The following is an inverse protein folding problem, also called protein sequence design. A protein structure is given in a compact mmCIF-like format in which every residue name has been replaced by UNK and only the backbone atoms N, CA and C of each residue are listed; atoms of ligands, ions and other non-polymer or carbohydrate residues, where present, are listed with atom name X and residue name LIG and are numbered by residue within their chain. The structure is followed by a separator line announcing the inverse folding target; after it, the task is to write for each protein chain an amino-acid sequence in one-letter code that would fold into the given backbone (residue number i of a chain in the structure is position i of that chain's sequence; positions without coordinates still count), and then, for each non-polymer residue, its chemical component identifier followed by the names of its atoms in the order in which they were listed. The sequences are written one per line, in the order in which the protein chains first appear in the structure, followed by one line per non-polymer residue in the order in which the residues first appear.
data_IF_864009060554
#
_entry.id   IF_864009060554
#
_cell.length_a   1.000
_cell.length_b   1.000
_cell.length_c   1.000
_cell.angle_alpha   90.00
_cell.angle_beta   90.00
_cell.angle_gamma   90.00
#
_symmetry.space_group_name_H-M   'P 1'
#
loop_
_entity.id
_entity.type
_entity.pdbx_description
1 polymer ?
#
# COMPACT_ATOMS: atom_id res chain seq x y z
N UNK A 1 14.56 8.86 2.86
CA UNK A 1 14.71 8.44 3.24
C UNK A 1 12.98 7.67 3.43
N UNK A 2 11.90 8.40 4.36
CA UNK A 2 10.39 8.29 4.78
C UNK A 2 9.65 7.73 3.17
N UNK A 3 9.71 8.51 2.50
CA UNK A 3 8.97 8.38 1.22
C UNK A 3 9.75 6.70 0.29
N UNK A 4 10.98 6.51 0.46
CA UNK A 4 11.53 5.43 0.18
C UNK A 4 10.59 4.20 0.91
N UNK A 5 10.95 4.09 1.84
CA UNK A 5 9.80 3.06 3.45
C UNK A 5 8.76 3.32 2.91
N UNK A 6 8.34 4.43 2.79
CA UNK A 6 6.41 4.19 2.64
C UNK A 6 6.08 3.76 1.04
N UNK A 7 6.93 4.10 -0.26
CA UNK A 7 6.93 3.44 -1.29
C UNK A 7 7.33 1.90 -1.00
N UNK A 8 7.91 1.30 -0.96
CA UNK A 8 8.33 -0.12 -0.18
C UNK A 8 7.21 -0.80 0.06
N UNK A 9 6.34 -0.35 1.16
CA UNK A 9 5.64 -0.71 1.90
C UNK A 9 4.18 -0.30 1.35
N UNK A 10 4.47 0.26 0.62
CA UNK A 10 2.97 0.14 -0.49
C UNK A 10 2.84 -0.41 -1.79
N UNK A 11 3.95 -0.98 -2.20
CA UNK A 11 4.20 -1.72 -3.02
C UNK A 11 4.88 -1.09 -4.62
N UNK A 12 4.69 0.39 -4.21
CA UNK A 12 5.39 1.33 -5.62
C UNK A 12 6.65 0.94 -5.44
N UNK A 13 7.34 0.23 -4.47
CA UNK A 13 8.97 0.25 -4.78
C UNK A 13 8.49 -1.68 -4.82
N UNK A 14 9.06 -2.98 -5.35
CA UNK A 14 8.86 -4.06 -5.65
C UNK A 14 9.64 -4.70 -5.23
N UNK A 15 10.89 -3.98 -5.26
CA UNK A 15 12.15 -4.72 -5.01
C UNK A 15 13.65 -3.69 -3.87
N UNK A 16 14.33 -3.98 -3.54
CA UNK A 16 15.41 -3.49 -2.94
C UNK A 16 16.28 -2.83 -3.78
N UNK A 17 16.52 -3.37 -4.95
CA UNK A 17 16.92 -2.93 -6.01
C UNK A 17 16.15 -0.99 -6.66
N UNK A 18 14.92 -1.44 -6.46
CA UNK A 18 14.32 0.12 -6.73
C UNK A 18 14.13 0.70 -5.73
N UNK A 19 14.32 0.54 -4.24
CA UNK A 19 14.43 1.26 -3.37
C UNK A 19 16.16 2.17 -3.68
N UNK A 20 16.97 1.48 -3.69
CA UNK A 20 18.21 1.86 -4.06
C UNK A 20 18.03 2.89 -5.26
N UNK A 21 17.70 2.54 -6.46
CA UNK A 21 17.84 3.19 -7.46
C UNK A 21 17.01 4.64 -7.22
N UNK A 22 16.34 4.79 -6.42
CA UNK A 22 15.09 5.30 -6.00
C UNK A 22 15.43 6.78 -4.93
N UNK A 23 16.35 6.19 -3.62
CA UNK A 23 17.32 6.71 -3.44
C UNK A 23 18.28 7.40 -3.62
N UNK A 24 19.17 6.67 -4.56
CA UNK A 24 20.40 7.54 -5.96
C UNK A 24 19.65 8.49 -6.37
N UNK A 25 18.39 8.51 -7.03
CA UNK A 25 18.08 9.25 -8.01
C UNK A 25 17.99 10.35 -7.14
N UNK A 26 17.26 10.21 -6.01
CA UNK A 26 17.09 12.00 -5.27
C UNK A 26 17.81 13.14 -5.24
N UNK A 27 17.30 13.83 -5.84
CA UNK A 27 17.82 15.17 -5.39
C UNK A 27 19.09 15.60 -4.51
N UNK A 28 18.37 15.09 -3.22
CA UNK A 28 19.38 15.24 -1.69
C UNK A 28 19.97 14.43 -1.65
N UNK A 29 20.16 13.24 -2.71
CA UNK A 29 21.47 12.37 -1.83
C UNK A 29 22.71 12.87 -2.45
N UNK A 30 23.38 13.69 -1.47
CA UNK A 30 24.62 13.45 -1.74
C UNK A 30 25.66 12.01 -1.71
N UNK A 31 26.17 11.71 -2.80
CA UNK A 31 26.76 10.30 -2.62
C UNK A 31 28.22 10.73 -1.60
N UNK A 32 27.98 9.85 -0.91
CA UNK A 32 29.64 10.01 -0.19
C UNK A 32 30.48 8.50 -1.07
N UNK A 33 31.78 8.79 -1.27
CA UNK A 33 32.46 7.40 -1.38
C UNK A 33 31.70 6.34 -0.62
N UNK A 34 31.94 5.39 -1.23
CA UNK A 34 31.61 5.04 -2.33
C UNK A 34 30.32 5.92 -3.08
N UNK A 35 30.26 6.37 -4.60
CA UNK A 35 29.07 6.87 -4.57
C UNK A 35 27.76 6.26 -5.36
N UNK A 36 27.82 5.19 -4.78
CA UNK A 36 26.59 4.51 -5.16
C UNK A 36 26.34 3.16 -3.72
N UNK A 37 24.56 3.39 -3.34
CA UNK A 37 24.54 2.92 -3.06
C UNK A 37 24.56 1.30 -3.08
N UNK A 38 24.89 -0.06 -2.07
CA UNK A 38 24.51 -1.23 -2.55
C UNK A 38 23.61 -1.90 -2.70
N UNK A 39 23.02 -3.10 -2.93
CA UNK A 39 21.74 -3.32 -2.70
C UNK A 39 21.27 -4.19 -0.88
N UNK A 40 22.42 -4.31 -1.03
CA UNK A 40 22.68 -4.70 1.11
C UNK A 40 22.59 -3.34 1.93
N UNK A 41 22.73 -2.12 1.26
CA UNK A 41 22.62 -1.53 2.44
C UNK A 41 21.32 -1.14 1.93
N UNK A 42 20.50 -1.00 0.74
CA UNK A 42 19.28 -0.95 0.86
C UNK A 42 18.66 -1.46 1.81
N UNK A 43 18.86 -2.90 1.58
CA UNK A 43 18.43 -4.08 2.69
C UNK A 43 18.16 -3.45 4.14
N UNK A 44 19.52 -3.38 4.48
CA UNK A 44 19.88 -2.33 5.54
C UNK A 44 18.85 -1.73 6.24
N UNK A 45 18.57 -0.95 4.58
CA UNK A 45 17.59 0.53 5.65
C UNK A 45 16.31 -0.29 5.62
N UNK A 46 15.51 -0.90 4.92
CA UNK A 46 14.46 -2.02 5.57
C UNK A 46 14.55 -2.55 6.44
N UNK A 47 15.41 -3.35 6.34
CA UNK A 47 15.11 -3.99 8.16
C UNK A 47 15.72 -3.32 9.50
N UNK A 48 15.81 -2.04 9.33
CA UNK A 48 16.54 -1.29 10.33
C UNK A 48 15.30 -1.04 11.68
N UNK A 49 14.62 -1.30 12.74
CA UNK A 49 13.86 -0.63 13.26
C UNK A 49 13.97 0.76 13.75
N UNK A 50 14.91 1.00 13.69
CA UNK A 50 14.88 2.86 14.33
C UNK A 50 14.47 3.42 13.68
N UNK A 51 14.07 3.74 12.17
CA UNK A 51 13.34 4.15 11.55
C UNK A 51 11.56 4.22 11.56
N UNK A 52 11.28 2.71 12.91
CA UNK A 52 10.13 2.90 12.97
C UNK A 52 10.11 4.10 14.60
N UNK A 53 11.06 4.52 14.93
CA UNK A 53 11.72 4.66 16.30
C UNK A 53 11.31 3.80 17.30
N UNK A 54 11.96 2.23 17.07
CA UNK A 54 12.29 1.24 17.91
C UNK A 54 14.05 0.63 17.97
N UNK A 55 14.22 0.51 19.18
CA UNK A 55 15.59 -0.15 18.91
C UNK A 55 15.34 -1.26 19.22
N UNK A 56 16.15 -2.29 18.62
CA UNK A 56 16.70 -3.83 18.47
C UNK A 56 18.06 -3.81 18.36
N UNK A 57 18.85 -4.71 19.56
CA UNK A 57 20.28 -4.60 19.60
C UNK A 57 20.55 -5.99 20.37
N UNK A 58 20.96 -7.47 19.94
CA UNK A 58 21.20 -8.41 20.77
C UNK A 58 22.39 -7.91 21.00
N UNK A 59 23.18 -7.13 20.26
CA UNK A 59 24.80 -6.92 20.71
C UNK A 59 24.92 -6.41 22.28
N UNK A 60 23.72 -5.88 22.34
CA UNK A 60 23.56 -4.58 23.88
C UNK A 60 22.73 -5.03 24.90
N UNK A 61 22.02 -6.00 24.84
CA UNK A 61 21.20 -6.66 25.06
C UNK A 61 20.18 -6.10 25.60
N UNK A 62 19.60 -5.06 24.66
CA UNK A 62 18.04 -4.19 24.38
C UNK A 62 17.32 -5.19 23.58
N UNK A 63 16.22 -5.43 24.71
CA UNK A 63 15.18 -5.61 23.54
C UNK A 63 14.28 -4.97 22.74
N UNK A 64 13.60 -5.28 22.07
CA UNK A 64 12.76 -4.41 21.12
C UNK A 64 11.84 -2.80 22.26
N UNK A 65 12.10 -2.26 22.07
CA UNK A 65 11.80 -1.08 22.71
C UNK A 65 11.43 0.38 22.15
N UNK A 66 10.37 1.23 22.53
CA UNK A 66 10.61 2.23 22.31
C UNK A 66 11.69 3.48 22.31
N UNK A 67 12.27 4.08 21.20
CA UNK A 67 13.15 4.97 21.01
C UNK A 67 12.64 6.22 21.43
N UNK A 68 13.61 7.14 22.18
CA UNK A 68 13.16 8.65 22.06
C UNK A 68 12.88 9.56 21.36
N UNK A 69 13.93 9.03 20.23
CA UNK A 69 14.34 9.65 18.93
C UNK A 69 12.51 9.77 17.83
N UNK A 70 12.30 11.00 17.23
CA UNK A 70 11.11 11.16 16.39
C UNK A 70 11.17 9.74 15.13
N UNK A 71 10.14 8.93 14.57
CA UNK A 71 9.89 8.31 14.13
C UNK A 71 9.62 8.68 12.93
N UNK A 72 10.75 8.07 11.75
CA UNK A 72 10.52 8.23 10.16
C UNK A 72 9.43 7.97 10.04
N UNK A 73 8.82 6.55 10.24
CA UNK A 73 7.76 5.69 9.77
C UNK A 73 6.98 4.70 10.85
N UNK A 74 5.36 4.93 10.95
CA UNK A 74 5.07 3.74 11.83
C UNK A 74 5.42 2.21 11.55
N UNK A 75 5.53 1.98 12.82
CA UNK A 75 5.75 0.61 13.15
C UNK A 75 4.88 -0.41 12.57
N UNK A 76 3.89 0.38 12.11
CA UNK A 76 2.98 -0.67 11.27
C UNK A 76 3.22 -0.76 10.17
N UNK A 77 3.90 0.73 9.14
CA UNK A 77 4.78 0.55 7.89
C UNK A 77 5.91 -0.57 8.08
N UNK A 78 6.56 -0.27 9.23
CA UNK A 78 7.57 -1.39 9.18
C UNK A 78 7.50 -2.65 9.29
N UNK A 79 6.66 -2.85 9.76
CA UNK A 79 5.90 -4.55 9.96
C UNK A 79 5.49 -5.11 8.36
N UNK A 80 4.81 -3.93 7.79
CA UNK A 80 4.28 -4.54 6.57
C UNK A 80 5.65 -4.38 5.47
N UNK A 81 6.80 -3.78 5.88
CA UNK A 81 8.16 -4.19 4.96
C UNK A 81 8.42 -5.41 5.17
N UNK A 82 8.68 -5.58 6.97
CA UNK A 82 8.90 -6.88 7.21
C UNK A 82 8.36 -8.24 6.04
N UNK A 83 6.80 -7.81 6.22
CA UNK A 83 5.95 -9.28 5.78
C UNK A 83 6.08 -9.20 4.40
N UNK A 84 6.20 -7.87 3.59
CA UNK A 84 6.60 -8.02 2.05
C UNK A 84 8.11 -8.61 1.59
N UNK A 85 9.37 -8.53 2.88
CA UNK A 85 10.26 -9.14 2.04
C UNK A 85 10.11 -10.71 2.65
N UNK A 86 9.58 -11.11 3.93
CA UNK A 86 9.35 -12.36 3.83
C UNK A 86 8.40 -13.21 2.63
N UNK A 87 7.75 -12.54 1.82
CA UNK A 87 7.04 -13.21 0.87
C UNK A 87 5.62 -13.18 0.91
N UNK A 88 5.17 -12.69 2.27
CA UNK A 88 3.67 -12.94 2.71
C UNK A 88 2.68 -12.14 1.87
N UNK A 89 3.34 -10.96 1.57
CA UNK A 89 2.53 -9.65 0.94
C UNK A 89 3.18 -9.00 -0.25
N UNK A 90 3.20 -9.94 -1.46
CA UNK A 90 2.73 -9.28 -2.73
C UNK A 90 1.80 -8.70 -3.23
N UNK A 91 1.84 -7.13 -3.08
CA UNK A 91 0.94 -6.09 -3.82
C UNK A 91 1.03 -6.17 -5.25
N UNK A 92 0.48 -6.16 -6.02
CA UNK A 92 1.03 -6.50 -7.47
C UNK A 92 0.75 -4.97 -7.67
N UNK A 93 2.20 -4.53 -8.35
CA UNK A 93 2.52 -3.21 -8.10
C UNK A 93 1.97 -3.22 -9.97
N UNK A 94 0.08 -2.69 -10.64
CA UNK A 94 0.26 -2.40 -12.00
C UNK A 94 0.08 -0.95 -11.74
N UNK A 95 1.84 0.12 -12.42
CA UNK A 95 1.84 0.84 -12.39
C UNK A 95 1.02 1.04 -14.15
N UNK A 96 0.13 0.56 -14.55
CA UNK A 96 -0.58 1.11 -15.87
C UNK A 96 -1.89 1.78 -15.82
N UNK A 97 -1.79 2.55 -14.62
CA UNK A 97 -2.32 3.78 -14.51
C UNK A 97 -2.23 5.17 -14.85
N UNK A 98 -2.00 5.23 -16.44
CA UNK A 98 -1.16 6.68 -17.00
C UNK A 98 -2.20 8.22 -17.14
N UNK A 99 -2.84 8.85 -16.23
CA UNK A 99 -4.31 9.70 -16.79
C UNK A 99 -4.54 9.99 -17.80
N UNK A 100 -3.61 9.63 -19.07
CA UNK A 100 -3.80 10.21 -20.21
C UNK A 100 -4.34 9.63 -20.60
N UNK A 101 -4.68 8.20 -20.66
CA UNK A 101 -5.25 7.29 -20.85
C UNK A 101 -6.61 6.43 -20.02
N UNK A 102 -7.01 6.74 -19.54
CA UNK A 102 -8.15 6.51 -18.69
C UNK A 102 -8.82 4.87 -18.96
N UNK A 103 -9.13 4.70 -20.36
CA UNK A 103 -10.08 3.80 -20.65
C UNK A 103 -8.62 2.36 -21.32
N UNK A 104 -7.52 2.30 -20.83
CA UNK A 104 -6.01 1.46 -21.06
C UNK A 104 -6.49 0.08 -19.97
N UNK A 105 -6.94 -0.52 -21.06
CA UNK A 105 -7.15 -2.19 -20.85
C UNK A 105 -8.80 -2.48 -20.39
N UNK A 106 -9.32 -1.46 -20.63
CA UNK A 106 -11.01 -2.08 -20.85
C UNK A 106 -11.72 -1.55 -21.96
N UNK A 107 -10.86 -1.02 -23.04
CA UNK A 107 -11.56 -0.68 -24.21
C UNK A 107 -10.87 -2.37 -25.21
N UNK A 108 -12.12 -2.94 -25.23
CA UNK A 108 -11.95 -4.36 -26.64
C UNK A 108 -11.44 -4.13 -27.53
N UNK A 109 -10.74 -4.73 -28.48
CA UNK A 109 -10.94 -4.92 -30.11
C UNK A 109 -12.23 -5.30 -30.69
N UNK A 110 -12.39 -5.01 -31.75
CA UNK A 110 -14.21 -5.50 -31.73
C UNK A 110 -13.99 -6.86 -32.73
N UNK A 111 -12.79 -7.10 -33.14
CA UNK A 111 -12.52 -8.76 -33.62
C UNK A 111 -11.56 -9.63 -32.96
N UNK A 112 -11.34 -9.36 -31.75
CA UNK A 112 -10.32 -10.10 -31.21
C UNK A 112 -11.00 -9.99 -29.70
N UNK A 113 -11.38 -9.08 -28.89
CA UNK A 113 -11.89 -9.00 -28.06
C UNK A 113 -11.09 -8.30 -26.78
N UNK A 114 -9.30 -8.89 -27.65
CA UNK A 114 -8.57 -8.02 -26.15
C UNK A 114 -8.37 -6.86 -25.61
N UNK A 115 -8.17 -6.66 -24.71
CA UNK A 115 -7.83 -5.13 -24.43
C UNK A 115 -6.89 -4.21 -25.19
N UNK A 116 -7.17 -3.33 -25.88
CA UNK A 116 -6.42 -2.33 -26.91
C UNK A 116 -5.73 -1.92 -26.11
N UNK A 117 -4.07 -1.58 -26.33
CA UNK A 117 -2.77 -0.91 -25.32
C UNK A 117 -3.00 0.64 -26.02
N UNK A 118 -2.28 2.00 -25.28
CA UNK A 118 -2.49 3.04 -25.67
C UNK A 118 -0.76 3.50 -26.19
N UNK A 119 -0.71 4.56 -27.26
CA UNK A 119 0.57 4.74 -27.62
C UNK A 119 0.32 5.86 -28.26
N UNK A 120 1.35 6.62 -28.34
CA UNK A 120 1.76 8.11 -29.05
C UNK A 120 2.15 7.90 -30.47
N UNK A 121 1.77 8.62 -31.05
CA UNK A 121 2.24 9.18 -32.19
C UNK A 121 2.69 10.25 -32.25
N UNK A 122 4.08 9.84 -33.27
CA UNK A 122 4.44 11.52 -33.23
C UNK A 122 4.35 11.74 -35.04
N UNK A 123 3.77 13.04 -34.92
CA UNK A 123 3.30 13.80 -36.38
C UNK A 123 4.51 14.54 -37.01
N UNK A 124 4.52 14.54 -38.62
CA UNK A 124 5.48 15.26 -39.07
C UNK A 124 6.04 16.56 -38.47
N UNK A 125 5.09 17.44 -37.96
CA UNK A 125 5.37 18.91 -36.90
C UNK A 125 6.03 18.60 -35.91
N UNK A 126 6.34 17.13 -35.00
CA UNK A 126 6.63 17.15 -33.48
C UNK A 126 5.49 17.24 -32.98
N UNK A 127 4.10 17.08 -33.14
CA UNK A 127 2.95 16.95 -32.40
C UNK A 127 2.71 15.41 -31.96
N UNK A 128 2.44 15.34 -30.62
CA UNK A 128 2.02 13.89 -29.99
C UNK A 128 0.69 13.28 -30.26
N UNK A 129 -0.05 12.46 -30.78
CA UNK A 129 -1.16 12.43 -30.92
C UNK A 129 -1.60 11.10 -30.18
N UNK A 130 -2.47 10.85 -29.55
CA UNK A 130 -2.94 9.65 -28.77
C UNK A 130 -3.90 8.66 -29.55
N UNK A 131 -3.73 7.39 -29.26
CA UNK A 131 -4.58 6.31 -29.64
C UNK A 131 -4.51 5.43 -29.16
N UNK A 132 -5.65 4.48 -29.22
CA UNK A 132 -5.69 3.43 -28.95
C UNK A 132 -5.70 2.15 -30.04
N UNK A 133 -4.45 0.88 -29.57
CA UNK A 133 -4.16 0.45 -30.56
C UNK A 133 -4.27 -1.13 -30.59
N UNK A 134 -4.86 -2.46 -31.32
CA UNK A 134 -4.81 -3.27 -30.94
C UNK A 134 -3.61 -4.20 -31.66
N UNK A 135 -2.89 -4.87 -30.89
CA UNK A 135 -1.52 -5.18 -30.39
C UNK A 135 -1.21 -6.87 -30.48
N UNK A 136 -2.60 -7.61 -30.46
CA UNK A 136 -2.95 -9.02 -30.85
C UNK A 136 -2.17 -9.41 -31.99
N UNK A 137 -1.11 -10.36 -31.75
CA UNK A 137 -0.93 -11.37 -32.34
C UNK A 137 -1.82 -12.09 -33.31
N UNK A 138 -2.23 -12.41 -34.72
CA UNK A 138 -3.19 -13.31 -35.13
C UNK A 138 -4.47 -12.51 -35.40
N UNK A 139 -4.70 -10.92 -35.03
CA UNK A 139 -5.82 -10.66 -35.33
C UNK A 139 -5.99 -9.66 -36.68
N UNK A 140 -7.17 -9.71 -36.80
CA UNK A 140 -7.25 -9.23 -38.51
C UNK A 140 -6.76 -7.88 -38.64
N UNK A 141 -7.10 -7.17 -37.24
CA UNK A 141 -6.91 -5.64 -37.22
C UNK A 141 -6.26 -5.25 -36.45
N UNK A 142 -5.16 -6.12 -36.19
CA UNK A 142 -3.53 -5.93 -35.88
C UNK A 142 -2.95 -4.24 -36.48
N UNK A 143 -2.36 -4.13 -35.17
CA UNK A 143 -2.28 -2.44 -35.88
C UNK A 143 -2.97 -1.42 -36.33
N UNK A 144 -3.89 -1.91 -36.31
CA UNK A 144 -5.36 -0.48 -36.39
C UNK A 144 -5.24 -0.02 -34.85
N UNK A 145 -5.10 1.43 -35.17
CA UNK A 145 -4.91 2.55 -34.57
C UNK A 145 -6.54 3.15 -34.57
N UNK A 146 -6.95 3.66 -32.92
CA UNK A 146 -8.25 5.02 -33.03
C UNK A 146 -7.75 5.84 -31.97
N UNK A 147 -8.24 7.26 -32.82
CA UNK A 147 -8.00 7.95 -32.04
C UNK A 147 -8.59 8.37 -30.72
N UNK A 148 -7.98 8.69 -30.03
CA UNK A 148 -8.11 8.66 -28.53
C UNK A 148 -9.69 9.31 -28.01
N UNK A 149 -9.50 10.55 -28.46
CA UNK A 149 -11.04 11.38 -28.79
C UNK A 149 -11.96 10.68 -28.81
N UNK A 150 -11.87 10.14 -30.24
CA UNK A 150 -13.50 9.04 -30.41
C UNK A 150 -13.94 8.45 -29.65
N UNK A 151 -12.80 7.54 -29.23
CA UNK A 151 -13.23 6.22 -27.36
C UNK A 151 -13.76 6.86 -26.75
N UNK A 152 -12.82 8.09 -26.15
CA UNK A 152 -13.48 8.86 -25.04
C UNK A 152 -14.88 9.47 -25.21
N UNK A 153 -15.18 10.01 -25.98
CA UNK A 153 -16.42 11.02 -26.65
C UNK A 153 -17.64 10.22 -26.11
N UNK A 154 -16.99 8.91 -26.87
CA UNK A 154 -18.51 7.71 -27.67
C UNK A 154 -18.82 6.96 -26.20
N UNK A 155 -17.92 7.25 -25.28
CA UNK A 155 -17.89 6.36 -23.74
C UNK A 155 -18.45 7.21 -23.18
N UNK A 156 -18.21 8.72 -23.13
CA UNK A 156 -18.55 10.14 -22.70
C UNK A 156 -20.50 9.94 -23.05
N UNK A 157 -20.34 9.94 -24.36
CA UNK A 157 -21.66 9.93 -24.10
C UNK A 157 -22.58 8.68 -24.24
N UNK A 158 -22.30 7.26 -23.74
CA UNK A 158 -22.56 6.37 -23.20
C UNK A 158 -22.55 6.35 -21.68
N UNK A 159 -22.24 6.86 -21.23
CA UNK A 159 -22.30 7.28 -19.73
C UNK A 159 -23.61 8.34 -19.46
N UNK A 160 -23.17 9.63 -20.57
CA UNK A 160 -24.58 10.28 -20.36
C UNK A 160 -25.65 9.31 -20.65
N UNK A 161 -26.28 9.17 -21.18
CA UNK A 161 -27.05 7.58 -21.93
C UNK A 161 -27.08 7.06 -20.45
N UNK A 162 -26.35 6.29 -19.81
CA UNK A 162 -27.09 5.35 -18.47
C UNK A 162 -27.10 6.29 -17.19
N UNK A 163 -27.58 7.71 -17.41
CA UNK A 163 -27.75 8.77 -16.21
C UNK A 163 -29.25 8.19 -15.67
N UNK A 164 -29.39 7.61 -14.35
CA UNK A 164 -30.16 6.67 -13.73
C UNK A 164 -31.12 8.11 -13.09
N UNK A 165 -32.71 7.40 -13.27
CA UNK A 165 -33.86 8.22 -13.00
C UNK A 165 -33.59 7.92 -11.57
N UNK A 166 -34.37 9.56 -10.59
CA UNK A 166 -33.95 10.23 -9.18
C UNK A 166 -34.57 9.33 -8.69
N UNK A 167 -35.50 8.63 -8.52
CA UNK A 167 -35.92 7.47 -8.08
C UNK A 167 -35.07 6.08 -7.42
N UNK A 168 -33.72 5.99 -8.54
CA UNK A 168 -33.51 5.01 -8.59
C UNK A 168 -32.12 5.09 -7.65
N UNK A 169 -31.44 6.71 -8.00
CA UNK A 169 -31.02 7.38 -6.97
C UNK A 169 -30.63 7.49 -5.61
N UNK A 170 -32.01 7.77 -5.41
CA UNK A 170 -32.26 7.46 -4.07
C UNK A 170 -32.67 6.41 -3.26
N UNK A 171 -32.67 4.76 -4.13
CA UNK A 171 -32.63 4.00 -3.69
C UNK A 171 -31.75 3.45 -2.97
N UNK A 172 -30.52 3.63 -4.47
CA UNK A 172 -29.26 3.15 -4.51
C UNK A 172 -28.80 4.09 -3.09
N UNK A 173 -29.06 5.03 -3.02
CA UNK A 173 -28.42 6.20 -1.71
C UNK A 173 -28.90 5.75 -0.35
N UNK A 174 -30.24 5.42 -0.10
CA UNK A 174 -30.25 4.50 1.20
C UNK A 174 -29.72 3.39 1.27
N UNK A 175 -29.33 2.40 0.03
CA UNK A 175 -28.70 1.41 -0.04
C UNK A 175 -27.13 1.70 0.87
N UNK A 176 -26.43 2.44 0.47
CA UNK A 176 -25.31 2.89 0.36
C UNK A 176 -25.23 3.38 1.69
N UNK A 177 -26.24 4.08 2.16
CA UNK A 177 -26.01 4.54 3.64
C UNK A 177 -26.13 3.50 4.23
N UNK A 178 -26.77 2.06 4.41
CA UNK A 178 -26.95 1.22 5.26
C UNK A 178 -25.67 0.48 5.11
N UNK A 179 -25.01 0.53 3.89
CA UNK A 179 -23.57 -0.07 4.15
C UNK A 179 -22.71 0.51 4.57
N UNK A 180 -22.64 1.70 4.77
CA UNK A 180 -22.11 2.77 5.22
C UNK A 180 -22.01 2.31 6.56
N UNK A 181 -23.26 2.70 7.46
CA UNK A 181 -23.27 2.56 8.29
C UNK A 181 -22.96 0.74 9.30
N UNK A 182 -23.35 0.30 8.75
CA UNK A 182 -23.01 -1.60 9.01
C UNK A 182 -21.61 -1.19 8.67
N UNK A 183 -20.72 -0.76 7.73
CA UNK A 183 -19.65 -0.48 7.84
C UNK A 183 -18.68 -0.20 9.31
N UNK A 184 -19.31 0.79 9.46
CA UNK A 184 -18.96 2.05 10.25
C UNK A 184 -19.03 1.19 11.94
N UNK A 185 -20.18 0.61 11.91
CA UNK A 185 -20.88 -0.53 13.09
C UNK A 185 -19.06 -1.63 12.80
N UNK A 186 -19.06 -1.79 12.07
CA UNK A 186 -17.59 -3.26 11.56
C UNK A 186 -16.47 -2.39 12.11
N UNK A 187 -16.14 -1.65 12.17
CA UNK A 187 -15.39 -0.26 12.68
C UNK A 187 -14.52 -0.20 14.41
N UNK A 188 -15.58 0.03 14.51
CA UNK A 188 -16.33 0.51 16.01
C UNK A 188 -15.76 -0.92 16.80
N UNK A 189 -16.70 -2.11 16.27
CA UNK A 189 -16.45 -3.18 17.23
C UNK A 189 -14.81 -3.73 16.88
N UNK A 190 -14.14 -3.49 15.92
CA UNK A 190 -13.30 -3.88 15.56
C UNK A 190 -12.24 -3.14 16.27
N UNK A 191 -12.37 -1.60 16.81
CA UNK A 191 -11.15 -1.08 17.40
C UNK A 191 -11.47 -1.86 19.29
N UNK A 192 -13.03 -2.46 19.54
CA UNK A 192 -13.64 -2.41 20.81
C UNK A 192 -12.63 -4.00 20.94
N UNK A 193 -13.03 -4.88 20.00
CA UNK A 193 -11.51 -5.95 19.84
C UNK A 193 -10.22 -5.96 20.10
N UNK A 194 -9.81 -4.80 19.31
CA UNK A 194 -8.12 -5.07 19.75
C UNK A 194 -7.81 -4.50 20.70
N UNK A 195 -8.80 -2.84 21.40
CA UNK A 195 -8.71 -2.80 22.87
C UNK A 195 -8.71 -3.91 23.84
N UNK A 196 -9.60 -4.78 23.64
CA UNK A 196 -9.84 -6.13 24.58
C UNK A 196 -8.62 -7.00 24.63
N UNK A 197 -8.17 -7.32 23.01
CA UNK A 197 -6.69 -8.04 23.06
C UNK A 197 -5.91 -7.42 23.55
N UNK A 198 -5.52 -6.19 23.85
CA UNK A 198 -4.55 -5.61 24.13
C UNK A 198 -4.79 -6.00 26.08
N UNK A 199 -5.76 -5.56 25.98
CA UNK A 199 -5.65 -6.32 27.72
C UNK A 199 -5.68 -7.40 28.08
N UNK A 200 -5.74 -8.26 27.14
CA UNK A 200 -5.86 -9.73 27.60
C UNK A 200 -4.70 -10.01 27.95
N UNK A 201 -3.21 -9.39 26.78
CA UNK A 201 -2.10 -9.62 26.79
C UNK A 201 -1.32 -8.67 27.62
N UNK A 202 -1.85 -7.86 28.59
CA UNK A 202 -1.52 -6.98 29.53
C UNK A 202 -1.59 -8.40 30.85
N UNK A 203 -2.75 -8.81 30.74
CA UNK A 203 -3.29 -9.87 31.96
C UNK A 203 -2.08 -11.10 31.70
N UNK A 204 -1.83 -11.38 30.64
CA UNK A 204 -0.66 -12.56 30.51
C UNK A 204 0.38 -12.00 30.99
N UNK A 205 0.93 -10.59 30.52
CA UNK A 205 2.37 -10.53 31.07
C UNK A 205 2.20 -10.16 32.41
N UNK A 206 1.36 -9.91 32.89
CA UNK A 206 1.44 -9.76 34.49
C UNK A 206 1.76 -10.76 35.37
N UNK A 207 0.42 -12.35 34.45
CA UNK A 207 0.87 -13.29 34.77
C UNK A 207 2.24 -14.20 34.96
N UNK A 208 2.93 -13.66 34.07
CA UNK A 208 4.13 -14.34 33.26
C UNK A 208 5.25 -13.67 34.58
N UNK A 209 4.95 -12.08 35.02
CA UNK A 209 5.63 -11.66 35.88
C UNK A 209 5.61 -12.40 37.46
N UNK A 210 4.30 -12.47 37.61
CA UNK A 210 4.05 -13.41 38.55
C UNK A 210 4.75 -14.57 39.05
N UNK A 211 4.92 -15.38 37.71
CA UNK A 211 5.42 -16.62 37.83
C UNK A 211 7.21 -16.59 37.92
N UNK A 212 7.64 -15.58 36.95
CA UNK A 212 8.97 -15.56 37.21
C UNK A 212 10.14 -15.11 38.59
N UNK A 213 8.79 -14.08 39.47
CA UNK A 213 9.46 -13.70 40.96
C UNK A 213 9.14 -15.26 41.83
N UNK A 214 7.95 -16.55 41.54
CA UNK A 214 8.08 -17.48 41.86
C UNK A 214 8.91 -18.56 41.75
N UNK A 215 9.72 -18.96 40.73
CA UNK A 215 10.96 -19.67 39.95
C UNK A 215 12.26 -19.43 40.39
N UNK A 216 12.35 -20.29 40.93
CA UNK A 216 14.24 -20.17 41.33
C UNK A 216 14.94 -20.79 39.56
N UNK A 217 14.44 -21.60 38.90
CA UNK A 217 15.11 -22.19 37.49
C UNK A 217 15.42 -21.59 36.40
N UNK A 218 16.77 -21.24 36.21
CA UNK A 218 17.38 -19.46 34.94
C UNK A 218 16.81 -20.53 34.06
N UNK A 219 16.69 -21.44 33.71
CA UNK A 219 16.33 -21.91 32.03
C UNK A 219 14.70 -21.55 32.00
N UNK A 220 14.07 -21.74 33.09
CA UNK A 220 12.50 -21.49 32.62
C UNK A 220 12.29 -19.70 33.01
N UNK A 221 13.24 -19.08 33.60
CA UNK A 221 13.12 -17.90 33.45
C UNK A 221 13.77 -17.19 32.35
N UNK A 222 14.81 -17.67 31.64
CA UNK A 222 14.83 -16.95 30.04
C UNK A 222 14.21 -17.41 29.50
N UNK A 223 13.22 -18.58 29.26
CA UNK A 223 12.01 -19.09 28.67
C UNK A 223 10.90 -18.00 28.43
N UNK A 224 10.65 -17.42 30.14
CA UNK A 224 9.39 -16.40 30.45
C UNK A 224 9.81 -15.15 29.59
N UNK A 225 10.77 -14.62 29.81
CA UNK A 225 11.76 -13.36 29.43
C UNK A 225 11.32 -13.33 27.70
N UNK A 226 11.70 -14.35 27.42
CA UNK A 226 11.37 -14.38 25.32
C UNK A 226 9.79 -14.33 25.62
N UNK A 227 8.96 -14.69 26.15
CA UNK A 227 7.59 -14.99 26.03
C UNK A 227 7.81 -13.22 26.03
N UNK A 228 7.81 -13.02 27.43
CA UNK A 228 7.27 -11.36 27.81
C UNK A 228 7.64 -10.51 26.67
N UNK A 229 8.83 -10.48 25.84
CA UNK A 229 9.45 -10.12 25.03
C UNK A 229 8.98 -10.49 23.85
N UNK A 230 7.92 -11.11 23.29
CA UNK A 230 6.97 -11.03 22.51
C UNK A 230 5.85 -10.86 22.55
N UNK A 231 4.93 -10.38 23.89
CA UNK A 231 3.91 -10.14 24.01
C UNK A 231 3.84 -8.83 24.13
N UNK A 232 5.18 -8.41 24.06
CA UNK A 232 5.16 -6.34 24.60
C UNK A 232 5.37 -6.31 23.19
N UNK A 233 6.13 -7.07 22.39
CA UNK A 233 6.28 -6.25 20.64
C UNK A 233 4.35 -7.07 20.33
N UNK A 234 3.82 -7.71 20.30
CA UNK A 234 2.32 -8.07 19.96
C UNK A 234 1.63 -7.05 20.38
N UNK A 235 1.46 -6.59 21.76
CA UNK A 235 1.06 -5.54 22.48
C UNK A 235 1.29 -3.71 21.65
N UNK A 236 2.82 -3.98 21.28
CA UNK A 236 3.07 -2.69 20.04
C UNK A 236 2.60 -2.57 18.88
N UNK A 237 2.57 -3.94 18.65
CA UNK A 237 1.69 -4.05 16.96
C UNK A 237 0.04 -3.97 16.97
N UNK A 238 -0.24 -4.18 18.04
CA UNK A 238 -1.68 -4.00 17.97
C UNK A 238 -2.01 -2.61 18.57
N UNK A 239 -1.54 -1.81 19.55
CA UNK A 239 -1.94 -0.05 19.41
C UNK A 239 -1.87 0.59 18.29
N UNK A 240 -0.43 0.07 17.10
CA UNK A 240 -0.60 1.04 16.35
C UNK A 240 -1.25 0.47 15.35
N UNK A 241 -2.00 -1.04 15.45
CA UNK A 241 -2.76 -1.16 14.10
C UNK A 241 -3.91 -0.28 14.22
N UNK A 242 -4.40 0.21 13.00
CA UNK A 242 -5.95 1.08 12.57
C UNK A 242 -7.06 0.15 12.77
N UNK A 243 -8.06 0.01 13.47
CA UNK A 243 -8.94 -0.56 12.88
C UNK A 243 -8.90 -0.20 11.40
N UNK A 244 -9.19 -2.07 11.33
CA UNK A 244 -9.35 -2.03 9.41
C UNK A 244 -10.51 -1.26 8.76
N UNK A 245 -10.75 -0.15 8.55
CA UNK A 245 -11.65 0.88 7.95
C UNK A 245 -11.16 0.29 6.59
N UNK A 246 -11.59 -0.35 5.89
CA UNK A 246 -11.05 -1.20 4.52
C UNK A 246 -10.93 0.02 3.43
N UNK A 247 -9.62 0.52 3.37
CA UNK A 247 -9.22 1.67 2.59
C UNK A 247 -10.26 1.79 1.04
N UNK A 248 -10.92 2.69 1.01
CA UNK A 248 -11.03 3.23 0.18
C UNK A 248 -10.10 3.66 -0.87
N UNK A 249 -9.21 3.56 -1.87
CA UNK A 249 -8.47 3.67 -2.64
C UNK A 249 -8.44 5.28 -2.13
N UNK A 250 -7.71 5.81 -1.74
CA UNK A 250 -7.11 7.32 -1.86
C UNK A 250 -7.41 8.36 -3.14
N UNK A 251 -8.00 7.23 -4.47
CA UNK A 251 -8.20 7.95 -5.02
C UNK A 251 -9.42 8.38 -5.81
N UNK A 252 -10.05 8.03 -4.67
CA UNK A 252 -11.96 8.71 -4.90
C UNK A 252 -12.09 10.53 -3.88
N UNK A 253 -10.83 10.89 -3.15
CA UNK A 253 -11.04 12.01 -1.86
C UNK A 253 -10.75 13.23 -2.90
N UNK A 254 -10.37 13.01 -4.81
CA UNK A 254 -10.92 14.58 -5.18
C UNK A 254 -12.30 14.94 -5.15
N UNK A 255 -12.43 16.05 -4.89
CA UNK A 255 -14.06 16.62 -5.52
C UNK A 255 -13.83 16.41 -7.37
N UNK A 256 -14.92 15.90 -7.63
CA UNK A 256 -15.38 16.09 -9.03
C UNK A 256 -15.29 17.23 -9.36
N UNK A 257 -14.15 18.04 -9.61
CA UNK A 257 -14.28 19.43 -10.59
C UNK A 257 -15.36 19.17 -11.50
N UNK A 258 -16.73 19.64 -11.97
CA UNK A 258 -17.65 19.59 -13.04
C UNK A 258 -16.67 20.13 -14.10
N UNK A 259 -16.52 19.97 -15.13
CA UNK A 259 -15.82 20.45 -16.37
C UNK A 259 -16.54 21.57 -16.39
N UNK A 260 -16.48 22.47 -16.62
CA UNK A 260 -17.70 23.79 -17.12
C UNK A 260 -16.80 23.86 -18.62
N UNK A 261 -18.41 23.13 -19.47
CA UNK A 261 -18.05 23.59 -21.08
C UNK A 261 -18.21 24.85 -21.33
#
# INVERSE_FOLDING_TARGET
MREALEGFASGRLASQAEVRRFIQNHPRFSAGRPCHLTNEQAMRFLINPLYAGYLDSASWDVSFRKAQHEPLISLETFQRIQDVLKGDARTPNRADLNAEFPLRGHVGCSCCGHPMTATFSRGRRGGLFPYYLCRQRGCARNGKSIRRAQIEEAFADLLRGLTPRAELVKLVSVMFRKVWDDRMRTVKEQATSLKSEAAAIDRQIAQLLDRIVATDNLTVIGAYERKVSELERQKLLLAEKPPVAGRLCRTMTKPYKPLRF
#
